data_IF_047028002309
#
_entry.id   IF_047028002309
#
_cell.length_a   1.000
_cell.length_b   1.000
_cell.length_c   1.000
_cell.angle_alpha   90.00
_cell.angle_beta   90.00
_cell.angle_gamma   90.00
#
_symmetry.space_group_name_H-M   'P 1'
#
loop_
_entity.id
_entity.type
_entity.pdbx_description
1 polymer ?
#
# COMPACT_ATOMS: atom_id res chain seq x y z
N UNK A 1 -2.86 -7.73 1.05
CA UNK A 1 -2.86 -6.55 2.05
C UNK A 1 -1.53 -7.29 3.14
N UNK A 2 -0.60 -6.95 2.92
CA UNK A 2 0.01 -7.14 3.92
C UNK A 2 1.37 -5.97 4.22
N UNK A 3 1.29 -4.75 4.09
CA UNK A 3 1.99 -3.86 3.62
C UNK A 3 2.29 -3.03 5.39
N UNK A 4 0.62 -3.11 5.62
CA UNK A 4 0.91 -2.60 7.41
C UNK A 4 1.29 -3.43 8.36
N UNK A 5 0.65 -4.75 8.26
CA UNK A 5 0.54 -5.52 9.38
C UNK A 5 2.39 -6.60 9.34
N UNK A 6 3.09 -6.91 7.95
CA UNK A 6 4.15 -7.51 7.73
C UNK A 6 5.48 -6.55 8.00
N UNK A 7 5.13 -5.05 7.46
CA UNK A 7 6.59 -4.37 7.16
C UNK A 7 6.44 -3.75 8.95
N UNK A 8 5.67 -3.26 9.60
CA UNK A 8 6.12 -2.82 10.82
C UNK A 8 6.20 -3.47 11.82
N UNK A 9 6.25 -5.16 12.21
CA UNK A 9 5.74 -6.23 12.51
C UNK A 9 5.16 -5.63 13.88
N UNK A 10 4.05 -4.96 13.35
CA UNK A 10 2.93 -4.83 14.66
C UNK A 10 2.37 -5.68 14.55
N UNK A 11 1.38 -6.41 15.71
CA UNK A 11 0.31 -7.26 16.24
C UNK A 11 -0.61 -6.55 15.53
N UNK A 12 -1.51 -7.30 14.63
CA UNK A 12 -2.92 -6.82 14.08
C UNK A 12 -3.83 -5.95 14.49
N UNK A 13 -4.05 -6.42 16.07
CA UNK A 13 -5.10 -5.47 17.43
C UNK A 13 -4.17 -4.29 17.03
N UNK A 14 -2.94 -4.16 17.83
CA UNK A 14 -1.90 -2.60 17.90
C UNK A 14 -2.42 -1.74 17.09
N UNK A 15 -2.01 -2.02 15.61
CA UNK A 15 -2.32 -1.68 14.38
C UNK A 15 -3.61 -1.06 14.06
N UNK A 16 -4.34 -1.52 14.20
CA UNK A 16 -6.17 -1.07 14.50
C UNK A 16 -6.41 -0.16 15.47
N UNK A 17 -5.47 0.06 16.49
CA UNK A 17 -6.45 0.77 17.76
C UNK A 17 -5.45 2.09 17.04
N UNK A 18 -3.95 2.09 16.44
CA UNK A 18 -3.25 3.60 16.63
C UNK A 18 -4.17 4.19 16.04
N UNK A 19 -3.90 5.38 16.56
CA UNK A 19 -4.21 6.82 15.42
C UNK A 19 -3.30 7.30 14.11
N UNK A 20 -3.92 7.83 13.03
CA UNK A 20 -3.49 8.24 12.33
C UNK A 20 -1.84 8.59 12.51
N UNK A 21 -1.49 9.79 13.44
CA UNK A 21 -0.03 9.86 13.77
C UNK A 21 0.80 9.20 14.71
N UNK A 22 0.20 8.40 15.54
CA UNK A 22 1.09 7.13 15.86
C UNK A 22 1.91 6.11 14.58
N UNK A 23 0.72 5.49 14.05
CA UNK A 23 1.06 5.47 12.69
C UNK A 23 2.06 6.09 12.07
N UNK A 24 2.13 7.50 11.73
CA UNK A 24 3.00 8.66 10.96
C UNK A 24 4.74 8.16 11.73
N UNK A 25 4.25 8.04 13.00
CA UNK A 25 5.69 7.70 14.33
C UNK A 25 6.05 6.55 13.90
N UNK A 26 5.35 5.50 13.59
CA UNK A 26 5.90 4.01 13.58
C UNK A 26 6.29 3.92 12.41
N UNK A 27 6.08 4.91 10.94
CA UNK A 27 6.28 4.52 9.69
C UNK A 27 7.60 5.61 9.67
N UNK A 28 7.74 6.55 10.37
CA UNK A 28 9.12 7.26 10.53
C UNK A 28 10.18 6.54 10.88
N UNK A 29 9.42 6.16 11.95
CA UNK A 29 11.02 4.70 12.35
C UNK A 29 11.38 4.05 12.23
N UNK A 30 10.55 3.35 10.95
CA UNK A 30 10.96 2.29 10.25
C UNK A 30 11.60 2.76 9.13
N UNK A 31 11.03 3.44 8.72
CA UNK A 31 11.19 4.09 6.80
C UNK A 31 12.07 5.20 7.18
N UNK A 32 12.71 5.49 8.24
CA UNK A 32 13.56 6.89 8.70
C UNK A 32 12.26 7.89 8.02
N UNK A 33 12.51 9.25 8.00
CA UNK A 33 12.16 10.10 7.42
C UNK A 33 12.08 10.01 6.25
N UNK A 34 11.35 9.37 5.69
CA UNK A 34 11.24 9.35 4.17
C UNK A 34 10.95 10.44 3.82
N UNK A 35 11.63 11.64 3.50
CA UNK A 35 11.17 12.95 2.41
C UNK A 35 10.29 12.36 1.01
N UNK A 36 9.38 12.49 1.62
CA UNK A 36 8.25 12.62 0.66
C UNK A 36 8.63 13.29 -0.42
N UNK A 37 9.52 12.81 -1.08
CA UNK A 37 10.09 13.91 -2.38
C UNK A 37 9.01 14.15 -3.00
N UNK A 38 8.22 15.44 -3.55
CA UNK A 38 7.35 15.49 -3.49
C UNK A 38 6.44 14.48 -4.22
N UNK A 39 4.86 15.20 -4.11
CA UNK A 39 3.74 14.09 -4.77
C UNK A 39 4.55 13.69 -6.54
N UNK A 40 4.07 12.36 -6.50
CA UNK A 40 4.52 11.47 -7.50
C UNK A 40 3.61 11.98 -8.87
N UNK A 41 4.99 12.68 -10.38
CA UNK A 41 4.36 12.82 -11.45
C UNK A 41 3.22 12.58 -11.87
N UNK A 42 2.07 12.88 -12.41
CA UNK A 42 1.15 12.26 -13.44
C UNK A 42 1.18 11.23 -14.26
N UNK A 43 2.91 10.79 -14.42
CA UNK A 43 3.07 10.28 -15.28
C UNK A 43 3.46 8.49 -14.08
N UNK A 44 3.71 8.91 -13.40
CA UNK A 44 4.26 7.85 -12.38
C UNK A 44 3.13 7.54 -11.91
N UNK A 45 2.40 8.41 -11.42
CA UNK A 45 0.83 7.58 -10.93
C UNK A 45 0.53 6.77 -11.91
N UNK A 46 0.11 6.95 -13.20
CA UNK A 46 0.02 6.09 -14.01
C UNK A 46 0.18 5.15 -14.61
N UNK A 47 1.78 5.06 -14.07
CA UNK A 47 2.93 3.39 -13.97
C UNK A 47 2.14 2.79 -13.00
N UNK A 48 1.80 3.31 -11.96
CA UNK A 48 1.50 2.91 -10.86
C UNK A 48 0.15 1.96 -10.91
N UNK A 49 -1.13 2.91 -11.68
CA UNK A 49 -2.18 2.27 -11.72
C UNK A 49 -2.17 0.97 -12.89
N UNK A 50 -1.02 1.29 -14.09
CA UNK A 50 -1.01 -0.15 -14.94
C UNK A 50 -0.46 -1.30 -14.12
N UNK A 51 0.67 -0.83 -13.00
CA UNK A 51 1.20 -1.90 -12.35
C UNK A 51 0.31 -2.60 -11.64
N UNK A 52 -0.34 -2.11 -10.60
CA UNK A 52 -1.65 -2.33 -9.71
C UNK A 52 -3.20 -2.34 -10.09
N UNK A 53 -3.59 -2.92 -11.42
CA UNK A 53 -4.65 -2.59 -11.80
C UNK A 53 -5.61 -3.43 -10.19
N UNK A 54 -6.70 -2.41 -10.55
CA UNK A 54 -7.75 -3.06 -8.94
C UNK A 54 -8.66 -3.85 -9.38
N UNK A 55 -8.77 -4.20 -10.53
CA UNK A 55 -9.53 -5.17 -11.24
C UNK A 55 -9.18 -7.18 -10.52
N UNK A 56 -9.57 -7.14 -9.81
CA UNK A 56 -9.69 -8.87 -9.72
C UNK A 56 -10.20 -9.58 -10.93
N UNK A 57 -9.53 -10.01 -11.80
CA UNK A 57 -10.02 -11.11 -12.72
C UNK A 57 -11.39 -12.01 -12.67
N UNK A 58 -12.51 -11.12 -13.10
CA UNK A 58 -13.41 -11.89 -12.47
C UNK A 58 -13.65 -13.30 -12.80
N UNK A 59 -13.60 -14.59 -12.47
CA UNK A 59 -13.63 -15.92 -13.08
C UNK A 59 -14.39 -15.77 -14.64
N UNK A 60 -14.92 -15.30 -14.70
CA UNK A 60 -16.06 -15.11 -16.08
C UNK A 60 -14.89 -14.35 -17.06
N UNK A 61 -13.73 -13.99 -17.06
CA UNK A 61 -12.85 -13.53 -17.95
C UNK A 61 -11.74 -14.28 -17.99
N UNK A 62 -11.45 -15.45 -17.73
CA UNK A 62 -10.94 -16.19 -17.70
C UNK A 62 -10.88 -17.36 -18.21
N UNK A 63 -12.58 -17.99 -18.40
CA UNK A 63 -13.17 -18.74 -19.31
C UNK A 63 -13.06 -18.08 -20.90
N UNK A 64 -13.22 -16.87 -20.98
CA UNK A 64 -13.28 -16.64 -22.56
C UNK A 64 -11.53 -16.81 -23.11
N UNK A 65 -10.51 -17.01 -22.79
CA UNK A 65 -9.16 -17.12 -23.40
C UNK A 65 -8.93 -18.39 -22.75
N UNK A 66 -9.60 -19.69 -23.44
CA UNK A 66 -9.15 -21.20 -23.64
C UNK A 66 -9.85 -21.74 -24.79
#
# INVERSE_FOLDING_TARGET
MAAGLGLLRLEPRAFWLMTPRELEAAMTGLFGSAKFDAPPAPRELQALIAKFPDEIPNADNLRMKL
#
